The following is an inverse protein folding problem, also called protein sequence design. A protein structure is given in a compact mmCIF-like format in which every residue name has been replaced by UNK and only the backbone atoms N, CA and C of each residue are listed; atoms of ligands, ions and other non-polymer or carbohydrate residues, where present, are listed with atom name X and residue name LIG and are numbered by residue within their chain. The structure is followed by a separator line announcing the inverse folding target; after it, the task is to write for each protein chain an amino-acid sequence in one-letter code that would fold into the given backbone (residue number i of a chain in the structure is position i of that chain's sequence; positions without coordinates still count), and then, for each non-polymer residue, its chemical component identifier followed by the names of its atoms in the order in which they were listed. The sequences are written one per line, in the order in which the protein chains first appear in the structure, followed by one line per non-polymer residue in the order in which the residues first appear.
data_IF_907514113489
#
_entry.id   IF_907514113489
#
_cell.length_a   1.000
_cell.length_b   1.000
_cell.length_c   1.000
_cell.angle_alpha   90.00
_cell.angle_beta   90.00
_cell.angle_gamma   90.00
#
_symmetry.space_group_name_H-M   'P 1'
#
loop_
_entity.id
_entity.type
_entity.pdbx_description
1 polymer ?
#
# COMPACT_ATOMS: atom_id res chain seq x y z
N UNK A 1 -18.63 10.76 24.95
CA UNK A 1 -20.06 10.14 24.25
C UNK A 1 -19.35 9.17 23.00
N UNK A 2 -19.46 8.08 22.58
CA UNK A 2 -19.33 7.25 21.72
C UNK A 2 -20.70 7.50 20.72
N UNK A 3 -20.13 6.92 19.73
CA UNK A 3 -21.15 6.27 18.23
C UNK A 3 -22.17 7.99 17.36
N UNK A 4 -21.16 8.17 16.64
CA UNK A 4 -21.60 8.55 15.17
C UNK A 4 -21.01 7.06 14.64
N UNK A 5 -22.55 6.56 13.92
CA UNK A 5 -22.37 5.43 13.50
C UNK A 5 -22.21 5.71 11.66
N UNK A 6 -20.92 4.79 11.56
CA UNK A 6 -20.45 4.60 10.37
C UNK A 6 -21.22 3.92 9.51
N UNK A 7 -22.03 4.47 8.62
CA UNK A 7 -23.07 3.98 7.85
C UNK A 7 -22.59 3.21 7.03
N UNK A 8 -22.66 1.89 7.43
CA UNK A 8 -22.00 0.19 6.80
C UNK A 8 -22.70 0.00 5.56
N UNK A 9 -23.18 0.34 4.56
CA UNK A 9 -23.52 0.33 3.34
C UNK A 9 -23.21 0.97 1.92
N UNK A 10 -21.90 0.74 1.66
CA UNK A 10 -21.26 0.58 0.60
C UNK A 10 -22.24 0.07 -0.40
N UNK A 11 -23.04 0.53 -1.19
CA UNK A 11 -24.29 -0.10 -2.36
C UNK A 11 -23.06 -0.91 -3.30
N UNK A 12 -23.72 -2.21 -3.58
CA UNK A 12 -23.22 -2.94 -4.24
C UNK A 12 -22.54 -2.51 -5.23
N UNK A 13 -21.45 -3.00 -5.88
CA UNK A 13 -20.44 -2.25 -7.18
C UNK A 13 -20.33 -3.11 -7.97
N UNK A 14 -20.80 -2.91 -9.06
CA UNK A 14 -20.63 -3.57 -10.30
C UNK A 14 -19.57 -3.41 -11.03
N UNK A 15 -18.35 -3.84 -11.18
CA UNK A 15 -17.52 -3.62 -11.68
C UNK A 15 -17.19 -4.41 -13.03
N UNK A 16 -17.24 -4.55 -14.20
CA UNK A 16 -17.10 -5.73 -15.29
C UNK A 16 -15.73 -5.70 -15.61
N UNK A 17 -15.01 -7.00 -15.41
CA UNK A 17 -13.31 -7.35 -16.42
C UNK A 17 -13.44 -7.94 -17.57
N UNK A 18 -12.64 -7.65 -18.20
CA UNK A 18 -12.93 -8.55 -19.72
C UNK A 18 -12.72 -10.30 -19.02
N UNK A 19 -12.98 -10.54 -20.28
CA UNK A 19 -12.67 -12.60 -20.43
C UNK A 19 -11.19 -12.82 -19.28
N UNK A 20 -10.60 -12.34 -20.07
CA UNK A 20 -8.69 -12.93 -19.50
C UNK A 20 -8.60 -12.21 -18.10
N UNK A 21 -9.16 -10.79 -17.76
CA UNK A 21 -8.85 -9.93 -16.64
C UNK A 21 -9.87 -10.96 -15.47
N UNK A 22 -10.65 -11.84 -15.71
CA UNK A 22 -11.71 -12.73 -14.74
C UNK A 22 -10.80 -13.52 -14.70
N UNK A 23 -10.12 -14.78 -15.98
CA UNK A 23 -9.53 -15.24 -15.84
C UNK A 23 -8.35 -15.69 -14.70
N UNK A 24 -7.67 -14.20 -14.88
CA UNK A 24 -6.57 -14.07 -14.08
C UNK A 24 -6.86 -13.75 -12.93
N UNK A 25 -7.70 -12.90 -12.52
CA UNK A 25 -8.28 -12.81 -11.16
C UNK A 25 -8.58 -14.57 -10.28
N UNK A 26 -9.43 -14.53 -10.86
CA UNK A 26 -9.96 -16.55 -10.67
C UNK A 26 -8.22 -17.59 -10.27
N UNK A 27 -7.28 -17.25 -11.14
CA UNK A 27 -6.24 -17.88 -11.16
C UNK A 27 -5.56 -17.73 -9.10
N UNK A 28 -4.95 -15.97 -9.83
CA UNK A 28 -4.75 -15.70 -8.31
C UNK A 28 -5.72 -15.76 -7.32
N UNK A 29 -6.79 -15.68 -7.18
CA UNK A 29 -7.05 -15.96 -5.84
C UNK A 29 -7.92 -17.76 -5.44
N UNK A 30 -7.33 -18.54 -6.50
CA UNK A 30 -7.42 -19.75 -5.85
C UNK A 30 -6.02 -20.07 -5.29
N UNK A 31 -4.75 -19.37 -6.09
CA UNK A 31 -3.69 -19.63 -5.51
C UNK A 31 -3.69 -19.06 -4.34
N UNK A 32 -3.86 -18.01 -4.01
CA UNK A 32 -4.35 -17.27 -2.46
C UNK A 32 -4.86 -17.82 -1.59
N UNK A 33 -5.97 -18.98 -2.11
CA UNK A 33 -7.08 -19.99 -1.37
C UNK A 33 -8.17 -18.69 -0.76
N UNK A 34 -8.33 -17.92 -1.50
CA UNK A 34 -9.97 -16.94 -1.44
C UNK A 34 -10.52 -16.88 -2.67
N UNK A 35 -11.86 -16.35 -2.88
CA UNK A 35 -12.55 -15.80 -3.78
C UNK A 35 -12.11 -14.43 -4.37
N UNK A 36 -12.48 -14.46 -5.96
CA UNK A 36 -12.29 -13.25 -6.68
C UNK A 36 -12.71 -12.24 -6.44
N UNK A 37 -13.65 -11.86 -5.41
CA UNK A 37 -14.69 -10.64 -4.84
C UNK A 37 -13.52 -10.62 -3.97
N UNK A 38 -13.39 -11.43 -2.80
CA UNK A 38 -12.81 -10.88 -1.30
C UNK A 38 -11.37 -10.57 -2.01
N UNK A 39 -10.72 -11.53 -2.69
CA UNK A 39 -9.27 -10.59 -3.32
C UNK A 39 -9.13 -8.95 -4.22
N UNK A 40 -10.41 -8.78 -4.75
CA UNK A 40 -10.84 -7.26 -5.36
C UNK A 40 -10.69 -6.66 -4.30
N UNK A 41 -12.13 -6.98 -3.59
CA UNK A 41 -12.08 -5.81 -2.17
C UNK A 41 -11.01 -5.70 -1.53
N UNK A 42 -9.77 -7.06 -1.57
CA UNK A 42 -8.96 -6.33 -0.37
C UNK A 42 -7.75 -5.64 -1.45
N UNK A 43 -7.34 -5.74 -2.78
CA UNK A 43 -6.84 -4.84 -3.71
C UNK A 43 -7.31 -3.17 -3.62
N UNK A 44 -8.40 -3.22 -3.49
CA UNK A 44 -9.06 -1.86 -2.97
C UNK A 44 -8.70 -1.39 -2.12
N UNK A 45 -8.95 -2.17 -1.03
CA UNK A 45 -8.88 -1.14 0.42
C UNK A 45 -7.38 -0.92 0.20
N UNK A 46 -6.31 -2.33 0.29
CA UNK A 46 -4.79 -1.68 0.17
C UNK A 46 -4.39 -0.95 -0.88
N UNK A 47 -4.98 -0.29 -1.98
CA UNK A 47 -5.22 0.86 -2.99
C UNK A 47 -4.99 2.21 -1.83
N UNK A 48 -6.43 2.27 -1.02
CA UNK A 48 -6.70 3.26 -0.43
C UNK A 48 -5.74 3.11 0.94
N UNK A 49 -5.13 1.86 1.60
CA UNK A 49 -4.50 2.01 3.02
C UNK A 49 -3.01 2.58 2.08
N UNK A 50 -2.60 1.98 0.56
CA UNK A 50 -0.84 2.38 0.13
C UNK A 50 -1.39 4.00 -0.29
N UNK A 51 -2.25 4.46 -0.64
CA UNK A 51 -1.86 5.96 -1.04
C UNK A 51 -1.71 6.62 0.28
N UNK A 52 -2.59 6.81 1.23
CA UNK A 52 -2.15 7.07 2.61
C UNK A 52 -1.10 7.13 3.07
N UNK A 53 -0.45 6.17 3.17
CA UNK A 53 0.82 5.96 3.82
C UNK A 53 2.28 6.39 2.90
N UNK A 54 1.57 6.07 1.97
CA UNK A 54 2.67 6.81 0.43
C UNK A 54 2.51 8.50 0.36
N UNK A 55 1.58 8.59 0.54
CA UNK A 55 1.41 9.94 0.07
C UNK A 55 2.55 11.00 2.15
N UNK A 56 1.87 10.53 2.80
CA UNK A 56 2.55 10.46 4.05
C UNK A 56 3.56 10.07 4.18
N UNK A 57 4.48 9.28 3.59
CA UNK A 57 5.86 9.23 3.58
C UNK A 57 6.92 10.17 2.46
N UNK A 58 6.15 10.36 1.44
CA UNK A 58 6.44 11.63 0.46
C UNK A 58 6.72 12.87 0.87
N UNK A 59 5.32 13.15 1.86
CA UNK A 59 5.21 14.65 2.50
C UNK A 59 6.47 14.64 3.47
N UNK A 60 6.67 13.50 4.53
CA UNK A 60 7.46 13.57 5.31
C UNK A 60 9.04 13.70 4.90
N UNK A 61 9.56 12.75 3.69
CA UNK A 61 10.41 13.00 3.14
C UNK A 61 11.03 14.11 2.38
N UNK A 62 9.45 15.19 1.46
CA UNK A 62 9.97 16.79 1.47
C UNK A 62 9.90 17.53 2.87
N UNK A 63 9.35 16.92 3.43
CA UNK A 63 9.55 18.09 4.61
C UNK A 63 11.13 17.77 5.57
N UNK A 64 11.62 16.68 5.75
CA UNK A 64 13.31 16.49 6.20
C UNK A 64 13.55 16.65 4.84
N UNK A 65 13.73 16.90 3.82
CA UNK A 65 14.35 17.91 2.74
C UNK A 65 14.66 19.30 3.17
N UNK A 66 13.42 19.63 3.16
CA UNK A 66 13.35 21.15 3.53
C UNK A 66 13.96 22.01 4.82
N UNK A 67 14.31 20.88 6.04
CA UNK A 67 15.26 20.86 7.03
C UNK A 67 16.02 20.72 6.81
N UNK A 68 16.60 20.35 5.67
CA UNK A 68 18.20 19.83 5.77
C UNK A 68 18.98 18.25 6.32
N UNK A 69 17.54 17.83 6.48
CA UNK A 69 17.85 16.11 6.68
C UNK A 69 17.63 15.34 6.17
N UNK A 70 18.83 15.09 5.13
CA UNK A 70 18.87 14.52 4.14
C UNK A 70 20.85 13.48 3.68
N UNK A 71 20.77 12.71 3.45
CA UNK A 71 22.67 12.06 3.18
C UNK A 71 22.30 11.86 1.78
N UNK A 72 23.66 12.73 1.53
CA UNK A 72 24.69 11.96 0.50
C UNK A 72 24.71 11.20 0.19
N UNK A 73 24.45 10.10 -1.18
CA UNK A 73 25.51 8.85 -1.28
C UNK A 73 26.49 8.42 -0.94
N UNK A 74 27.25 8.95 -0.75
CA UNK A 74 28.80 9.08 -0.14
C UNK A 74 28.58 8.61 1.60
N UNK A 75 27.52 9.61 1.91
CA UNK A 75 27.51 9.75 3.37
C UNK A 75 26.25 8.09 4.29
N UNK A 76 25.53 7.97 3.12
CA UNK A 76 24.96 6.27 2.94
C UNK A 76 25.15 5.25 2.81
N UNK A 77 26.34 5.06 2.18
CA UNK A 77 27.69 4.22 1.80
C UNK A 77 28.26 4.05 2.84
N UNK A 78 28.75 4.82 3.10
CA UNK A 78 29.42 5.13 4.99
C UNK A 78 28.71 4.71 5.42
N UNK A 79 27.40 4.90 6.29
CA UNK A 79 26.73 4.50 7.27
C UNK A 79 26.32 2.51 6.79
N UNK A 80 26.09 2.56 5.94
CA UNK A 80 25.79 1.03 5.72
C UNK A 80 27.22 0.19 5.72
N UNK A 81 28.25 0.63 5.78
CA UNK A 81 29.56 0.00 5.68
C UNK A 81 29.73 -0.45 7.58
N UNK A 82 29.39 0.76 7.60
CA UNK A 82 29.25 0.49 9.51
C UNK A 82 28.63 -0.53 10.02
N UNK A 83 27.34 -0.61 9.26
CA UNK A 83 26.07 -1.45 10.26
C UNK A 83 26.40 -2.67 9.68
N UNK A 84 26.84 -3.25 8.64
CA UNK A 84 27.32 -4.48 7.91
C UNK A 84 28.83 -4.87 8.74
N UNK A 85 29.62 -3.92 9.20
CA UNK A 85 30.47 -4.77 9.51
C UNK A 85 30.55 -4.59 11.41
N UNK A 86 29.58 -4.29 11.84
CA UNK A 86 29.19 -4.60 13.16
C UNK A 86 28.22 -6.33 13.27
N UNK A 87 29.01 -6.81 14.29
CA UNK A 87 27.83 -8.57 14.97
C UNK A 87 27.22 -8.53 15.13
#
# INVERSE_FOLDING_TARGET
MPDAGFSRNLKAMEVHFTPEQETQLAKIASTAGTDPEALVKKAALRLLENDAHFIEAVLNGEAALQRGEFLTHQQMGDRLRRFLQQP
#
